data_IF_520425717917
#
_entry.id   IF_520425717917
#
_cell.length_a   1.000
_cell.length_b   1.000
_cell.length_c   1.000
_cell.angle_alpha   90.00
_cell.angle_beta   90.00
_cell.angle_gamma   90.00
#
_symmetry.space_group_name_H-M   'P 1'
#
loop_
_entity.id
_entity.type
_entity.pdbx_description
1 polymer ?
#
# COMPACT_ATOMS: atom_id res chain seq x y z
N UNK A 1 -32.81 -0.20 16.20
CA UNK A 1 -31.27 0.80 15.75
C UNK A 1 -30.55 -1.10 15.49
N UNK A 2 -30.02 -0.84 14.84
CA UNK A 2 -29.07 -2.37 14.42
C UNK A 2 -27.80 -1.79 14.58
N UNK A 3 -27.68 -3.34 15.77
CA UNK A 3 -26.16 -3.70 16.40
C UNK A 3 -25.21 -3.02 15.40
N UNK A 4 -24.38 -2.13 15.13
CA UNK A 4 -22.80 -2.48 14.59
C UNK A 4 -21.57 -2.80 15.04
N UNK A 5 -21.96 -4.55 15.24
CA UNK A 5 -20.90 -5.47 15.36
C UNK A 5 -19.87 -5.36 14.63
N UNK A 6 -18.35 -5.16 14.70
CA UNK A 6 -16.86 -5.05 14.07
C UNK A 6 -15.90 -5.93 15.00
N UNK A 7 -15.27 -6.95 14.24
CA UNK A 7 -13.97 -7.08 14.54
C UNK A 7 -12.72 -6.41 13.72
N UNK A 8 -12.01 -5.28 14.94
CA UNK A 8 -10.84 -4.72 14.14
C UNK A 8 -9.72 -5.35 14.41
N UNK A 9 -9.15 -5.49 13.82
CA UNK A 9 -8.10 -6.02 14.20
C UNK A 9 -6.82 -4.58 14.11
N UNK A 10 -6.39 -4.18 14.88
CA UNK A 10 -5.68 -3.41 15.11
C UNK A 10 -3.75 -3.96 15.33
N UNK A 11 -2.53 -3.60 15.00
CA UNK A 11 -1.12 -3.42 15.67
C UNK A 11 -1.51 -3.99 16.86
N UNK A 12 -0.99 -4.26 17.70
CA UNK A 12 -0.48 -4.41 19.10
C UNK A 12 0.59 -3.36 19.39
N UNK A 13 1.80 -3.47 18.58
CA UNK A 13 2.73 -2.50 18.44
C UNK A 13 3.07 -1.75 17.40
N UNK A 14 3.81 -0.69 17.41
CA UNK A 14 3.83 0.04 16.32
C UNK A 14 4.76 0.57 17.01
N UNK A 15 6.38 0.50 15.83
CA UNK A 15 7.67 1.43 16.34
C UNK A 15 8.07 2.29 15.01
N UNK A 16 8.03 3.33 14.89
CA UNK A 16 8.42 4.49 13.76
C UNK A 16 9.83 4.95 14.38
N UNK A 17 10.91 5.17 13.54
CA UNK A 17 11.94 5.94 14.43
C UNK A 17 12.91 5.21 13.35
N UNK A 18 14.47 6.02 13.92
CA UNK A 18 15.69 5.68 13.32
C UNK A 18 15.83 4.79 14.49
N UNK A 19 16.43 3.64 14.09
CA UNK A 19 17.18 2.49 15.01
C UNK A 19 15.98 1.66 15.10
N UNK A 20 14.75 1.37 14.72
CA UNK A 20 13.82 1.24 15.27
C UNK A 20 13.48 -0.59 15.34
N UNK A 21 14.38 -1.58 14.64
CA UNK A 21 14.89 -1.96 14.37
C UNK A 21 15.67 -3.02 15.34
N UNK A 22 16.19 -2.33 16.15
CA UNK A 22 16.83 -2.60 17.70
C UNK A 22 16.26 -2.92 18.91
N UNK A 23 15.03 -2.61 18.68
CA UNK A 23 13.67 -2.99 19.39
C UNK A 23 12.88 -4.72 19.46
N UNK A 24 13.01 -4.81 18.03
CA UNK A 24 12.66 -5.77 17.15
C UNK A 24 12.74 -6.89 18.63
N UNK A 25 14.23 -7.70 19.11
CA UNK A 25 13.93 -8.29 20.19
C UNK A 25 12.96 -8.28 21.83
N UNK A 26 12.60 -6.97 22.01
CA UNK A 26 11.79 -6.59 22.84
C UNK A 26 10.61 -6.90 22.78
N UNK A 27 10.17 -6.79 21.44
CA UNK A 27 8.72 -6.98 20.65
C UNK A 27 8.74 -7.98 20.43
N UNK A 28 9.47 -8.77 20.06
CA UNK A 28 9.11 -10.41 20.13
C UNK A 28 9.10 -10.97 21.47
N UNK A 29 9.34 -10.48 22.66
CA UNK A 29 8.98 -11.02 24.07
C UNK A 29 7.83 -10.88 24.36
N UNK A 30 7.62 -9.87 23.71
CA UNK A 30 6.03 -9.87 23.98
C UNK A 30 4.89 -10.98 24.06
N UNK A 31 4.49 -11.43 24.76
CA UNK A 31 3.47 -12.48 24.66
C UNK A 31 2.28 -12.39 23.92
N UNK A 32 1.81 -11.22 23.77
CA UNK A 32 0.86 -10.86 22.80
C UNK A 32 1.19 -10.85 21.37
N UNK A 33 2.52 -11.05 21.21
CA UNK A 33 3.06 -11.26 20.15
C UNK A 33 3.82 -12.96 19.32
N UNK A 34 4.29 -13.26 20.41
CA UNK A 34 4.46 -14.51 20.50
C UNK A 34 4.86 -15.69 21.95
N UNK A 35 3.99 -16.27 22.02
CA UNK A 35 3.76 -17.41 23.18
C UNK A 35 5.32 -18.43 23.47
N UNK A 36 5.55 -18.67 22.45
CA UNK A 36 6.69 -19.67 22.59
C UNK A 36 7.97 -18.78 22.77
N UNK A 37 8.40 -17.79 21.66
CA UNK A 37 9.84 -17.16 21.53
C UNK A 37 10.16 -17.65 20.38
N UNK A 38 9.36 -18.47 19.32
CA UNK A 38 10.13 -18.98 18.71
C UNK A 38 10.16 -18.64 16.91
N UNK A 39 10.42 -18.43 16.21
CA UNK A 39 10.31 -16.85 15.36
C UNK A 39 11.04 -17.21 13.68
N UNK A 40 10.13 -17.62 12.77
CA UNK A 40 10.37 -17.70 11.48
C UNK A 40 11.08 -15.87 10.86
N UNK A 41 11.74 -15.89 10.13
CA UNK A 41 11.95 -14.76 9.59
C UNK A 41 12.09 -14.59 7.97
N UNK A 42 11.21 -14.09 7.41
CA UNK A 42 10.86 -13.60 5.60
C UNK A 42 11.99 -12.70 5.74
N UNK A 43 12.59 -12.74 4.51
CA UNK A 43 13.51 -11.94 3.74
C UNK A 43 13.38 -11.62 2.56
N UNK A 44 13.83 -10.71 1.53
CA UNK A 44 14.01 -10.66 0.40
C UNK A 44 15.62 -11.67 -0.05
N UNK A 45 15.83 -11.93 -1.30
CA UNK A 45 17.10 -12.30 -1.70
C UNK A 45 17.86 -10.77 -2.12
N UNK A 46 18.79 -10.57 -2.04
CA UNK A 46 19.99 -9.56 -2.37
C UNK A 46 20.01 -8.83 -1.12
N UNK A 47 18.81 -7.52 -0.80
CA UNK A 47 19.61 -6.67 -0.26
C UNK A 47 18.57 -7.40 1.68
N UNK A 48 18.05 -8.56 1.19
CA UNK A 48 17.85 -9.09 2.79
C UNK A 48 18.72 -9.91 3.47
N UNK A 49 19.81 -10.56 2.45
CA UNK A 49 20.83 -10.70 2.88
C UNK A 49 21.88 -9.86 4.09
N UNK A 50 22.28 -8.77 3.75
CA UNK A 50 22.80 -7.47 4.28
C UNK A 50 21.95 -7.31 5.61
N UNK A 51 20.55 -7.36 5.45
CA UNK A 51 19.42 -7.19 6.64
C UNK A 51 19.64 -8.59 7.81
N UNK A 52 19.87 -9.65 7.18
CA UNK A 52 20.20 -10.55 7.86
C UNK A 52 21.33 -10.62 8.73
N UNK A 53 22.52 -9.96 8.38
CA UNK A 53 23.55 -10.10 9.30
C UNK A 53 23.19 -8.75 10.45
N UNK A 54 22.87 -8.05 9.72
CA UNK A 54 22.58 -6.96 10.79
C UNK A 54 21.82 -7.07 11.95
N UNK A 55 20.47 -8.00 11.37
CA UNK A 55 19.42 -8.70 12.80
C UNK A 55 19.85 -9.38 13.68
N UNK A 56 20.55 -10.49 12.56
CA UNK A 56 21.41 -11.27 13.31
C UNK A 56 21.87 -11.40 14.97
N UNK A 57 22.20 -10.09 14.64
CA UNK A 57 23.58 -9.61 15.97
C UNK A 57 22.41 -9.34 17.29
N UNK A 58 21.41 -9.02 17.23
CA UNK A 58 20.41 -8.65 18.04
C UNK A 58 19.12 -9.82 17.96
N UNK A 59 18.95 -10.75 17.38
CA UNK A 59 18.03 -11.85 17.38
C UNK A 59 18.13 -12.87 18.22
N UNK A 60 17.46 -13.98 18.50
CA UNK A 60 18.09 -15.19 19.26
C UNK A 60 18.64 -16.05 18.29
N UNK A 61 19.13 -17.17 18.52
CA UNK A 61 19.93 -17.73 17.90
C UNK A 61 19.31 -18.91 17.07
N UNK A 62 18.43 -19.09 17.17
CA UNK A 62 17.75 -20.25 17.16
C UNK A 62 16.54 -20.06 16.13
N UNK A 63 16.94 -18.42 15.41
CA UNK A 63 15.83 -18.07 14.60
C UNK A 63 15.93 -18.80 13.45
N UNK A 64 13.95 -19.02 12.68
CA UNK A 64 14.53 -20.27 11.23
C UNK A 64 14.72 -18.64 10.14
N UNK A 65 15.64 -18.92 8.99
CA UNK A 65 15.40 -18.04 8.49
C UNK A 65 15.19 -18.59 6.99
N UNK A 66 13.98 -18.07 5.96
CA UNK A 66 13.43 -18.03 5.37
C UNK A 66 13.36 -17.02 4.12
N UNK A 67 13.99 -17.10 2.76
CA UNK A 67 13.93 -15.93 1.79
C UNK A 67 13.12 -16.39 0.80
N UNK A 68 12.20 -14.81 0.08
CA UNK A 68 11.19 -14.91 -0.40
C UNK A 68 11.75 -14.64 -1.49
N UNK A 69 12.06 -15.29 -2.88
CA UNK A 69 12.37 -14.44 -4.23
C UNK A 69 11.89 -13.16 -4.38
N UNK A 70 10.59 -13.88 -5.66
CA UNK A 70 9.94 -12.71 -6.09
C UNK A 70 8.65 -12.65 -5.76
N UNK A 71 7.78 -12.66 -4.40
CA UNK A 71 6.62 -12.59 -3.70
C UNK A 71 5.69 -12.63 -4.81
N UNK A 72 5.65 -13.66 -5.44
CA UNK A 72 4.20 -14.69 -6.17
C UNK A 72 3.40 -14.95 -5.16
N UNK A 73 2.37 -15.65 -5.45
CA UNK A 73 1.58 -16.60 -4.78
C UNK A 73 2.35 -17.16 -4.53
N UNK A 74 3.09 -18.64 -5.45
CA UNK A 74 3.65 -19.96 -5.39
C UNK A 74 4.82 -19.54 -4.10
N UNK A 75 5.62 -18.34 -4.38
CA UNK A 75 6.57 -18.09 -3.23
C UNK A 75 5.82 -18.25 -1.87
N UNK A 76 4.85 -17.30 -2.06
CA UNK A 76 4.25 -17.13 -0.64
C UNK A 76 3.85 -18.80 -0.55
N UNK A 77 2.94 -19.49 -0.72
CA UNK A 77 2.94 -21.03 -0.51
C UNK A 77 3.97 -21.90 -0.14
N UNK A 78 5.18 -21.53 -1.19
CA UNK A 78 5.68 -21.89 -0.80
C UNK A 78 7.06 -21.88 0.67
N UNK A 79 6.82 -20.82 1.48
CA UNK A 79 7.17 -20.15 2.46
C UNK A 79 6.20 -20.89 3.25
N UNK A 80 5.12 -20.97 3.26
CA UNK A 80 4.09 -21.69 4.52
C UNK A 80 4.84 -22.80 4.29
N UNK A 81 5.24 -23.71 3.53
CA UNK A 81 5.11 -25.36 3.57
C UNK A 81 6.84 -25.37 3.85
N UNK A 82 7.67 -24.26 3.67
CA UNK A 82 8.74 -24.86 4.49
C UNK A 82 8.73 -24.29 6.12
N UNK A 83 8.04 -23.07 5.86
CA UNK A 83 7.95 -22.78 7.62
C UNK A 83 7.09 -23.90 8.69
N UNK A 84 5.91 -24.46 7.69
CA UNK A 84 5.27 -26.36 8.79
C UNK A 84 6.61 -26.90 8.39
N UNK A 85 7.08 -27.09 7.48
CA UNK A 85 8.10 -28.57 7.37
C UNK A 85 9.17 -28.38 8.45
N UNK A 86 9.68 -27.09 8.83
CA UNK A 86 10.92 -27.11 9.78
C UNK A 86 10.69 -27.90 10.87
N UNK A 87 12.31 -28.36 11.41
CA UNK A 87 12.39 -29.14 12.70
C UNK A 87 11.79 -28.31 13.94
N UNK A 88 11.76 -27.28 14.48
CA UNK A 88 11.55 -26.18 15.18
C UNK A 88 9.88 -25.91 14.89
N UNK A 89 8.95 -25.58 15.83
CA UNK A 89 7.96 -25.11 15.60
C UNK A 89 7.90 -23.83 15.68
N UNK A 90 7.84 -22.89 14.97
CA UNK A 90 7.54 -21.27 15.24
C UNK A 90 6.87 -20.84 15.56
N UNK A 91 6.36 -19.82 15.96
CA UNK A 91 4.72 -19.43 16.80
C UNK A 91 4.40 -18.59 16.62
N UNK A 92 5.70 -17.16 15.73
CA UNK A 92 5.41 -16.13 14.86
C UNK A 92 6.44 -15.68 13.72
N UNK A 93 5.89 -15.42 12.84
CA UNK A 93 6.05 -15.18 11.64
C UNK A 93 6.58 -13.41 11.81
N UNK A 94 7.88 -12.98 11.29
CA UNK A 94 8.85 -12.04 11.36
C UNK A 94 8.87 -11.68 9.41
N UNK A 95 8.31 -10.68 9.14
CA UNK A 95 8.56 -10.15 7.40
C UNK A 95 9.74 -9.26 7.51
N UNK A 96 10.97 -8.85 7.13
CA UNK A 96 11.53 -8.23 6.89
C UNK A 96 12.15 -7.55 5.68
N UNK A 97 11.42 -6.53 5.13
CA UNK A 97 11.55 -6.23 3.67
C UNK A 97 10.50 -5.39 3.44
N UNK A 98 10.77 -4.49 1.95
CA UNK A 98 9.80 -4.06 1.07
C UNK A 98 8.17 -4.98 1.17
N UNK A 99 7.07 -4.14 0.58
CA UNK A 99 5.67 -4.23 0.23
C UNK A 99 5.94 -5.66 0.00
N UNK A 100 6.41 -6.26 -0.65
CA UNK A 100 6.42 -7.63 -1.73
C UNK A 100 7.00 -8.42 -0.63
N UNK A 101 7.92 -8.58 0.10
CA UNK A 101 8.14 -9.60 1.26
C UNK A 101 7.33 -9.75 2.18
N UNK A 102 6.88 -8.32 2.65
CA UNK A 102 5.33 -8.19 3.60
C UNK A 102 3.90 -8.59 2.64
N UNK A 103 3.93 -8.81 2.05
CA UNK A 103 2.64 -9.31 1.14
C UNK A 103 2.53 -10.79 1.35
N UNK A 104 3.98 -11.37 0.59
CA UNK A 104 4.00 -12.98 0.70
C UNK A 104 4.28 -13.30 1.53
N UNK A 105 4.89 -12.90 3.84
CA UNK A 105 4.87 -13.16 4.51
C UNK A 105 3.37 -13.48 5.30
N UNK A 106 2.33 -12.45 5.08
CA UNK A 106 0.99 -11.93 5.26
C UNK A 106 0.25 -13.25 4.73
N UNK A 107 0.42 -13.71 3.57
CA UNK A 107 -0.48 -14.71 2.78
C UNK A 107 -0.01 -16.01 3.47
N UNK A 108 1.26 -16.48 3.77
CA UNK A 108 2.01 -17.53 4.34
C UNK A 108 1.40 -17.66 5.96
N UNK A 109 1.46 -16.44 6.66
CA UNK A 109 1.14 -16.15 7.91
C UNK A 109 -0.22 -16.75 8.48
N UNK A 110 -1.08 -15.87 7.39
CA UNK A 110 -2.56 -16.40 7.17
C UNK A 110 -2.83 -17.78 7.24
N UNK A 111 -1.80 -18.54 6.23
CA UNK A 111 -1.89 -20.04 5.68
C UNK A 111 -1.63 -20.82 7.08
N UNK A 112 -0.69 -20.12 7.63
CA UNK A 112 -0.38 -20.90 8.91
C UNK A 112 -0.81 -20.67 10.17
N UNK A 113 -1.83 -19.89 10.23
CA UNK A 113 -2.23 -19.08 11.18
C UNK A 113 -1.66 -18.99 12.52
N UNK A 114 -0.42 -18.18 11.94
CA UNK A 114 0.37 -17.43 13.21
C UNK A 114 0.67 -15.91 12.83
N UNK A 115 1.03 -15.29 13.64
CA UNK A 115 0.66 -14.04 14.17
C UNK A 115 2.06 -13.14 13.30
N UNK A 116 1.59 -12.04 12.21
CA UNK A 116 2.82 -11.51 11.81
C UNK A 116 3.25 -10.29 12.38
N UNK A 117 4.55 -9.79 12.23
CA UNK A 117 5.28 -8.58 12.91
C UNK A 117 6.12 -8.31 11.25
N UNK A 118 5.66 -6.90 11.10
CA UNK A 118 6.03 -6.27 9.66
C UNK A 118 7.55 -5.26 10.30
N UNK A 119 8.53 -5.51 9.80
CA UNK A 119 9.31 -4.88 9.48
C UNK A 119 9.77 -4.23 8.42
N UNK A 120 8.94 -3.16 8.07
CA UNK A 120 9.21 -2.21 6.74
C UNK A 120 10.55 -1.59 6.60
N UNK A 121 11.08 -1.82 5.58
CA UNK A 121 12.36 -1.21 5.23
C UNK A 121 12.43 -0.18 3.94
N UNK A 122 11.30 -0.13 3.46
CA UNK A 122 10.84 1.05 2.17
C UNK A 122 9.25 1.71 3.21
N UNK A 123 8.89 3.02 2.56
CA UNK A 123 7.85 3.33 2.68
C UNK A 123 6.65 3.40 1.58
N UNK A 124 6.83 2.50 0.44
CA UNK A 124 6.25 2.57 -0.94
C UNK A 124 4.39 2.11 -1.13
N UNK A 125 3.99 1.93 0.08
CA UNK A 125 2.40 1.69 -0.05
C UNK A 125 2.08 1.11 1.70
N UNK A 126 0.93 1.02 1.76
CA UNK A 126 0.32 0.53 3.07
C UNK A 126 -0.26 -0.55 3.22
N UNK A 127 0.45 -1.37 2.62
CA UNK A 127 0.51 -3.41 2.46
C UNK A 127 1.24 -3.40 3.79
N UNK A 128 2.09 -2.41 4.40
CA UNK A 128 2.95 -2.88 5.62
C UNK A 128 1.62 -3.01 6.63
N UNK A 129 0.46 -2.38 6.34
CA UNK A 129 -0.33 -2.72 8.01
C UNK A 129 -1.49 -3.06 7.62
N UNK A 130 -2.00 -3.37 5.94
CA UNK A 130 -2.76 -3.70 5.37
C UNK A 130 -3.80 -4.95 5.61
N UNK A 131 -5.53 -5.04 5.77
CA UNK A 131 -5.64 -6.52 5.45
C UNK A 131 -5.60 -7.31 4.24
N UNK A 132 -5.03 -7.11 3.38
CA UNK A 132 -4.52 -7.21 2.13
C UNK A 132 -3.17 -7.65 2.07
N UNK A 133 -3.23 -9.02 1.27
CA UNK A 133 -1.70 -9.32 0.30
C UNK A 133 -1.92 -8.94 -1.26
N UNK A 134 -0.96 -8.37 -1.81
CA UNK A 134 -1.03 -8.27 -3.09
C UNK A 134 -0.44 -8.88 -4.12
N UNK A 135 -0.57 -9.97 -4.39
CA UNK A 135 0.41 -11.33 -5.21
C UNK A 135 0.46 -12.11 -6.39
N UNK A 136 1.48 -11.75 -7.28
CA UNK A 136 1.67 -12.00 -8.57
C UNK A 136 1.23 -13.65 -8.49
N UNK A 137 0.42 -13.81 -9.83
CA UNK A 137 -0.06 -15.42 -10.02
C UNK A 137 -0.27 -15.43 -11.68
N UNK A 138 -0.87 -16.55 -12.20
CA UNK A 138 -0.63 -16.99 -13.46
C UNK A 138 -1.42 -15.38 -14.37
N UNK A 139 -3.03 -14.92 -13.76
CA UNK A 139 -3.78 -14.13 -14.52
C UNK A 139 -3.05 -12.65 -14.23
N UNK A 140 -1.86 -12.52 -13.39
CA UNK A 140 -1.05 -11.41 -13.26
C UNK A 140 -0.85 -11.10 -11.74
N UNK A 141 -1.78 -10.07 -11.41
CA UNK A 141 -1.92 -10.09 -9.96
C UNK A 141 -3.25 -10.57 -9.44
N UNK A 142 -3.28 -10.47 -8.01
CA UNK A 142 -3.97 -10.59 -7.19
C UNK A 142 -4.22 -10.03 -5.82
N UNK A 143 -5.90 -9.77 -5.31
CA UNK A 143 -5.44 -9.30 -3.73
C UNK A 143 -6.27 -10.24 -3.43
N UNK A 144 -5.76 -10.80 -2.08
CA UNK A 144 -5.94 -12.05 -1.21
C UNK A 144 -6.03 -11.35 0.46
N UNK A 145 -7.33 -11.24 0.64
CA UNK A 145 -7.42 -10.95 2.11
C UNK A 145 -6.78 -11.98 2.94
N UNK A 146 -6.43 -11.24 4.19
CA UNK A 146 -5.31 -11.53 5.15
C UNK A 146 -5.52 -11.02 6.34
N UNK A 147 -5.31 -11.97 7.54
CA UNK A 147 -4.97 -10.81 8.76
C UNK A 147 -3.74 -10.02 8.72
N UNK A 148 -4.38 -8.33 9.42
CA UNK A 148 -3.05 -6.84 9.64
C UNK A 148 -2.11 -7.82 10.22
N UNK A 149 -0.99 -7.15 10.44
CA UNK A 149 -0.07 -7.47 11.28
C UNK A 149 -0.38 -6.90 12.23
N UNK A 150 0.54 -7.73 13.65
CA UNK A 150 0.07 -7.70 14.87
C UNK A 150 0.98 -6.68 15.50
N UNK A 151 1.67 -6.53 14.81
CA UNK A 151 3.29 -5.54 15.21
C UNK A 151 3.99 -5.15 14.12
N UNK A 152 4.17 -3.67 13.86
CA UNK A 152 4.69 -2.79 12.81
C UNK A 152 6.12 -2.42 12.84
N UNK A 153 7.13 -2.19 12.37
CA UNK A 153 8.32 -2.19 12.87
C UNK A 153 9.24 -0.97 11.79
N UNK A 154 9.19 0.28 11.65
CA UNK A 154 9.75 0.78 10.59
C UNK A 154 10.69 1.66 11.27
N UNK A 155 11.84 1.14 10.02
CA UNK A 155 13.33 1.63 10.85
C UNK A 155 13.79 2.86 9.52
N UNK A 156 13.40 3.75 10.10
CA UNK A 156 13.87 5.34 9.31
C UNK A 156 15.12 5.14 9.15
N UNK A 157 16.21 4.50 9.29
CA UNK A 157 17.39 4.37 8.85
C UNK A 157 17.82 3.61 7.48
N UNK A 158 16.91 2.82 8.20
CA UNK A 158 16.73 1.65 6.55
C UNK A 158 15.89 2.14 5.68
N UNK A 159 14.85 2.56 5.63
CA UNK A 159 14.08 3.55 4.99
C UNK A 159 14.83 4.88 4.59
N UNK A 160 16.01 4.94 4.69
CA UNK A 160 16.73 5.97 4.39
C UNK A 160 18.04 5.10 2.90
N UNK A 161 17.86 4.02 3.49
CA UNK A 161 19.29 3.37 2.59
C UNK A 161 18.32 2.52 1.55
N UNK A 162 16.93 2.92 1.40
CA UNK A 162 16.37 2.61 0.38
C UNK A 162 16.04 3.28 -0.59
N UNK A 163 15.93 2.89 -1.91
CA UNK A 163 15.89 3.96 -2.96
C UNK A 163 15.01 4.77 -2.65
N UNK A 164 15.22 6.39 -3.28
CA UNK A 164 13.83 7.26 -2.71
C UNK A 164 12.71 7.01 -3.28
N UNK A 165 12.83 6.75 -4.72
CA UNK A 165 11.06 6.22 -5.60
C UNK A 165 10.39 5.53 -4.49
N UNK A 166 11.03 4.73 -3.52
CA UNK A 166 9.96 4.10 -2.84
C UNK A 166 8.79 4.71 -1.90
N UNK A 167 9.81 5.63 -1.06
CA UNK A 167 9.22 6.87 -0.61
C UNK A 167 8.66 7.94 -1.07
N UNK A 168 8.72 8.11 -2.28
CA UNK A 168 7.72 9.07 -3.31
C UNK A 168 6.59 8.41 -3.60
N UNK A 169 6.91 6.73 -3.99
CA UNK A 169 5.56 6.34 -4.16
C UNK A 169 4.75 6.05 -3.27
N UNK A 170 5.00 5.99 -1.56
CA UNK A 170 4.02 6.35 -0.87
C UNK A 170 3.44 7.19 -0.61
N UNK A 171 3.80 8.44 -1.09
CA UNK A 171 3.70 10.19 -0.93
C UNK A 171 1.98 9.67 -2.05
N UNK A 172 2.41 9.44 -3.56
CA UNK A 172 1.46 8.71 -4.52
C UNK A 172 0.08 7.87 -3.88
N UNK A 173 0.58 7.05 -2.92
CA UNK A 173 -0.06 5.81 -2.64
C UNK A 173 -1.60 6.31 -1.52
N UNK A 174 -0.63 7.17 -0.42
CA UNK A 174 -1.47 8.47 0.37
C UNK A 174 -2.44 9.27 -0.08
N UNK A 175 -1.99 10.18 -0.96
CA UNK A 175 -2.28 11.28 -1.51
C UNK A 175 -3.60 10.43 -2.19
N UNK A 176 -3.70 9.42 -3.19
CA UNK A 176 -4.44 8.55 -4.14
C UNK A 176 -6.23 8.40 -3.11
N UNK A 177 -6.05 8.47 -1.26
CA UNK A 177 -6.98 8.22 -0.31
C UNK A 177 -8.42 9.17 -0.55
N UNK A 178 -7.91 10.61 -0.82
CA UNK A 178 -8.55 11.76 -1.41
C UNK A 178 -9.39 11.15 -2.49
N UNK A 179 -8.88 11.13 -3.48
CA UNK A 179 -9.72 10.32 -5.05
C UNK A 179 -10.71 8.80 -4.05
N UNK A 180 -10.22 8.44 -3.73
CA UNK A 180 -10.65 6.98 -3.15
C UNK A 180 -12.22 7.39 -1.97
N UNK A 181 -12.03 8.36 -1.41
CA UNK A 181 -12.76 8.65 -0.17
C UNK A 181 -14.30 9.22 -1.25
N UNK A 182 -13.62 10.19 -1.74
CA UNK A 182 -14.14 11.07 -2.71
C UNK A 182 -15.31 10.21 -3.50
N UNK A 183 -14.94 8.98 -3.95
CA UNK A 183 -15.57 8.26 -5.25
C UNK A 183 -16.64 7.00 -4.19
N UNK A 184 -16.17 6.84 -2.47
CA UNK A 184 -16.96 6.08 -1.85
C UNK A 184 -17.96 6.47 -1.34
N UNK A 185 -17.79 8.35 -0.94
CA UNK A 185 -18.82 9.39 -1.05
C UNK A 185 -19.99 9.18 -2.20
N UNK A 186 -19.36 9.22 -3.15
CA UNK A 186 -20.17 9.15 -4.78
C UNK A 186 -20.89 8.14 -4.56
N UNK A 187 -20.12 7.19 -4.34
CA UNK A 187 -21.32 5.69 -4.36
C UNK A 187 -22.50 5.80 -3.67
N UNK A 188 -22.21 6.02 -2.30
CA UNK A 188 -22.87 6.35 -1.29
C UNK A 188 -24.21 7.42 -1.45
N UNK A 189 -24.14 8.34 -2.15
CA UNK A 189 -25.22 9.04 -3.03
C UNK A 189 -26.11 8.40 -4.37
N UNK A 190 -25.33 7.65 -4.84
CA UNK A 190 -25.81 7.31 -5.91
C UNK A 190 -26.52 5.46 -6.09
N UNK A 191 -25.68 4.97 -5.35
CA UNK A 191 -26.23 3.52 -5.03
C UNK A 191 -26.88 3.32 -3.72
N UNK A 192 -26.35 4.35 -2.81
CA UNK A 192 -26.96 3.68 -0.97
C UNK A 192 -25.91 2.75 -0.40
N UNK A 193 -24.42 2.42 -1.11
CA UNK A 193 -23.21 1.81 -0.41
C UNK A 193 -22.92 2.05 0.99
N UNK A 194 -22.54 1.62 1.91
CA UNK A 194 -22.40 2.23 3.35
C UNK A 194 -21.28 2.68 3.18
N UNK A 195 -20.83 3.98 3.71
CA UNK A 195 -19.81 4.66 4.08
C UNK A 195 -19.74 4.19 5.64
N UNK A 196 -18.13 3.79 5.96
CA UNK A 196 -17.87 3.76 7.65
C UNK A 196 -17.32 4.89 7.80
N UNK A 197 -18.15 5.89 8.20
CA UNK A 197 -17.41 6.98 9.10
C UNK A 197 -16.03 7.57 9.74
N UNK A 198 -15.93 6.02 10.31
CA UNK A 198 -14.29 6.16 11.20
C UNK A 198 -12.92 5.85 10.42
N UNK A 199 -13.64 4.66 9.21
CA UNK A 199 -12.35 4.40 8.30
C UNK A 199 -12.57 5.58 7.65
N UNK A 200 -13.33 6.50 7.08
CA UNK A 200 -13.13 7.42 5.83
C UNK A 200 -12.83 8.62 6.63
N UNK A 201 -12.45 9.15 8.17
CA UNK A 201 -12.13 9.72 8.86
C UNK A 201 -10.35 9.30 9.09
N UNK A 202 -10.39 8.34 9.36
CA UNK A 202 -8.88 7.71 8.98
C UNK A 202 -8.32 8.01 8.04
N UNK A 203 -8.31 7.45 6.47
CA UNK A 203 -8.11 8.02 5.34
C UNK A 203 -8.07 9.05 4.96
N UNK A 204 -8.94 10.04 5.51
CA UNK A 204 -9.00 11.52 5.41
C UNK A 204 -7.43 12.30 6.19
N UNK A 205 -7.36 11.74 7.15
CA UNK A 205 -6.31 11.92 8.18
C UNK A 205 -4.69 11.76 7.50
N UNK A 206 -5.10 10.27 7.03
CA UNK A 206 -3.67 9.95 6.19
C UNK A 206 -3.34 10.80 5.41
N UNK A 207 -4.07 11.19 4.45
CA UNK A 207 -4.15 11.97 3.40
C UNK A 207 -3.99 13.19 3.44
N UNK A 208 -4.12 13.80 4.08
CA UNK A 208 -4.26 15.52 4.70
C UNK A 208 -3.00 15.86 5.53
N UNK A 209 -2.43 14.76 6.12
CA UNK A 209 -1.23 14.86 7.03
C UNK A 209 -0.15 14.71 5.73
N UNK A 210 0.12 14.29 5.15
CA UNK A 210 0.94 14.20 3.78
C UNK A 210 0.41 15.25 2.98
N UNK A 211 0.04 15.55 2.28
CA UNK A 211 -0.71 16.76 1.56
C UNK A 211 -0.07 17.99 2.17
N UNK A 212 -0.29 18.49 3.57
CA UNK A 212 0.01 19.28 4.28
C UNK A 212 1.10 19.72 5.31
N UNK A 213 2.12 18.93 4.81
CA UNK A 213 3.05 18.50 5.33
C UNK A 213 4.35 19.22 4.54
N UNK A 214 5.00 20.73 5.06
CA UNK A 214 5.90 21.21 4.33
C UNK A 214 7.11 20.36 4.13
N UNK A 215 7.33 19.24 4.68
CA UNK A 215 8.92 18.70 4.68
C UNK A 215 8.91 18.02 3.67
N UNK A 216 10.03 17.37 3.10
CA UNK A 216 10.20 16.30 2.24
C UNK A 216 11.22 15.10 2.54
N UNK A 217 11.19 13.94 1.77
CA UNK A 217 11.61 12.68 1.93
C UNK A 217 13.28 12.73 2.40
N UNK A 218 13.85 13.61 2.48
CA UNK A 218 15.33 14.06 3.14
C UNK A 218 15.12 14.27 4.91
N UNK A 219 13.59 15.27 5.29
CA UNK A 219 13.25 15.34 6.57
C UNK A 219 12.58 13.68 7.54
N UNK A 220 13.45 13.68 8.61
CA UNK A 220 12.44 12.71 9.42
C UNK A 220 10.88 12.51 10.21
N UNK A 221 11.10 14.15 10.56
CA UNK A 221 9.61 14.60 10.89
C UNK A 221 8.65 13.90 9.49
N UNK A 222 8.94 14.17 7.85
CA UNK A 222 8.47 13.94 6.97
C UNK A 222 7.99 12.27 6.89
N UNK A 223 9.34 11.75 7.04
CA UNK A 223 9.21 10.50 6.94
C UNK A 223 8.31 9.61 8.39
N UNK A 224 8.15 10.30 9.60
CA UNK A 224 7.45 9.70 10.41
C UNK A 224 6.24 9.97 9.96
N UNK A 225 5.75 11.20 10.00
CA UNK A 225 4.22 11.58 9.43
C UNK A 225 4.09 10.55 7.91
N UNK A 226 4.68 10.04 7.29
CA UNK A 226 4.53 9.57 6.31
C UNK A 226 4.05 7.94 6.58
N UNK A 227 5.14 7.43 7.18
CA UNK A 227 4.69 6.26 7.97
C UNK A 227 3.81 5.90 8.65
N UNK A 228 3.68 6.86 9.58
CA UNK A 228 1.87 7.11 10.09
C UNK A 228 0.43 7.20 9.34
N UNK A 229 1.16 7.65 8.26
CA UNK A 229 -0.02 8.08 7.37
C UNK A 229 -0.24 6.39 6.48
N UNK A 230 0.38 5.72 5.67
CA UNK A 230 0.08 4.59 5.54
C UNK A 230 0.04 3.45 6.75
N UNK A 231 0.15 3.57 7.65
CA UNK A 231 -0.06 2.44 8.45
C UNK A 231 -1.87 3.07 8.63
N UNK A 232 -1.94 4.48 8.99
CA UNK A 232 -3.66 4.60 9.29
C UNK A 232 -3.84 4.55 8.44
N UNK A 233 -3.88 4.39 6.91
CA UNK A 233 -4.25 4.24 5.55
C UNK A 233 -4.59 2.54 5.93
N UNK A 234 -3.51 1.75 6.06
CA UNK A 234 -3.70 0.13 5.82
C UNK A 234 -5.17 0.06 7.37
N UNK A 235 -4.73 0.54 8.40
CA UNK A 235 -6.03 0.12 9.32
C UNK A 235 -7.05 0.84 8.62
N UNK A 236 -7.96 1.44 8.27
CA UNK A 236 -9.12 1.99 7.67
C UNK A 236 -9.89 0.88 7.24
N UNK A 237 -8.63 0.11 6.10
CA UNK A 237 -9.30 -0.78 5.16
C UNK A 237 -9.66 -2.22 6.30
N UNK A 238 -9.02 -2.12 7.31
CA UNK A 238 -9.63 -2.84 8.36
C UNK A 238 -10.68 -2.84 9.11
N UNK A 239 -11.19 -1.31 9.57
CA UNK A 239 -11.79 -0.96 10.07
C UNK A 239 -13.15 -0.84 9.18
N UNK A 240 -13.16 -0.86 7.88
CA UNK A 240 -14.25 -0.58 6.93
C UNK A 240 -14.76 -2.39 6.57
N UNK A 241 -13.72 -3.16 6.81
CA UNK A 241 -13.59 -4.39 5.84
C UNK A 241 -13.67 -4.40 4.41
N UNK A 242 -13.27 -3.30 3.74
CA UNK A 242 -13.03 -2.91 2.24
C UNK A 242 -11.91 -2.03 2.27
N UNK A 243 -11.13 -2.09 0.99
CA UNK A 243 -10.92 -1.23 0.77
C UNK A 243 -10.65 0.19 0.07
N UNK A 244 -12.43 0.14 0.44
CA UNK A 244 -12.94 1.40 0.14
C UNK A 244 -12.29 3.00 -0.18
N UNK A 245 -11.56 3.21 1.52
CA UNK A 245 -11.15 3.89 2.24
C UNK A 245 -9.66 4.57 1.34
N UNK A 246 -8.75 3.77 0.64
CA UNK A 246 -7.74 3.66 0.06
C UNK A 246 -7.85 3.58 -1.52
N UNK A 247 -8.91 2.99 -1.83
CA UNK A 247 -9.03 2.49 -3.50
C UNK A 247 -10.09 3.09 -4.41
N UNK A 248 -10.08 3.68 -4.90
CA UNK A 248 -11.02 4.13 -6.28
C UNK A 248 -10.97 4.56 -7.18
N UNK A 249 -11.57 4.89 -8.28
CA UNK A 249 -10.40 5.42 -9.61
C UNK A 249 -9.20 5.60 -9.90
N UNK A 250 -8.46 6.00 -8.94
CA UNK A 250 -7.09 5.81 -9.11
C UNK A 250 -6.22 4.53 -9.10
N UNK A 251 -7.06 3.53 -8.13
CA UNK A 251 -6.48 1.96 -8.45
C UNK A 251 -7.19 1.32 -9.37
N UNK A 252 -8.49 1.45 -9.77
CA UNK A 252 -8.68 1.43 -10.97
C UNK A 252 -8.15 1.72 -12.39
N UNK A 253 -7.66 2.69 -12.83
CA UNK A 253 -6.82 3.50 -13.13
C UNK A 253 -4.98 2.47 -13.45
N UNK A 254 -4.57 2.20 -12.37
CA UNK A 254 -3.48 1.54 -11.92
C UNK A 254 -3.51 0.27 -12.79
N UNK A 255 -4.45 -0.80 -12.13
CA UNK A 255 -4.57 -1.84 -12.91
C UNK A 255 -4.69 -2.51 -14.11
N UNK A 256 -5.50 -0.72 -14.29
CA UNK A 256 -5.91 -1.00 -16.36
C UNK A 256 -4.38 -0.89 -16.74
N UNK A 257 -3.51 -0.36 -16.18
CA UNK A 257 -2.09 0.13 -16.78
C UNK A 257 -1.12 -1.18 -16.65
N UNK A 258 -1.27 -1.79 -15.59
CA UNK A 258 -0.40 -3.01 -15.15
C UNK A 258 -0.77 -4.27 -15.88
N UNK A 259 -2.14 -4.08 -16.27
CA UNK A 259 -2.82 -5.28 -17.49
C UNK A 259 -2.69 -5.10 -18.39
N UNK A 260 -2.49 -3.61 -19.22
CA UNK A 260 -2.79 -3.32 -20.93
C UNK A 260 -0.64 -3.06 -21.07
N UNK A 261 -0.51 -2.47 -20.18
CA UNK A 261 1.00 -2.00 -20.09
C UNK A 261 2.13 -2.41 -19.42
N UNK A 262 2.04 -3.75 -18.94
CA UNK A 262 3.23 -4.00 -18.14
C UNK A 262 4.59 -3.90 -18.55
N UNK A 263 4.85 -3.75 -19.34
CA UNK A 263 6.09 -3.75 -19.66
C UNK A 263 6.79 -2.23 -19.47
N UNK A 264 5.55 -0.55 -19.50
CA UNK A 264 6.08 0.70 -18.77
C UNK A 264 5.36 0.42 -17.28
N UNK A 265 4.58 -0.31 -17.07
CA UNK A 265 4.48 -0.08 -15.61
C UNK A 265 5.39 0.21 -14.26
N UNK A 266 5.02 1.10 -13.40
CA UNK A 266 6.09 2.11 -12.46
C UNK A 266 5.53 1.49 -10.98
N UNK A 267 5.84 2.08 -10.20
CA UNK A 267 5.75 2.10 -8.63
C UNK A 267 4.48 1.73 -8.60
N UNK A 268 3.41 1.29 -8.07
CA UNK A 268 2.07 1.27 -7.48
C UNK A 268 1.54 3.00 -6.72
N UNK A 269 2.26 3.31 -6.29
CA UNK A 269 1.76 4.78 -5.87
C UNK A 269 2.18 5.94 -7.11
N UNK A 270 3.07 5.40 -7.70
CA UNK A 270 3.20 6.52 -8.65
C UNK A 270 2.15 6.45 -9.54
N UNK A 271 1.67 5.70 -9.78
CA UNK A 271 0.85 5.10 -10.82
C UNK A 271 -1.19 5.80 -10.30
N UNK A 272 -1.15 5.59 -9.02
CA UNK A 272 -1.95 5.82 -8.17
C UNK A 272 -2.35 7.76 -8.08
N UNK A 273 -0.71 7.83 -7.88
CA UNK A 273 -0.94 9.22 -7.60
C UNK A 273 -0.64 10.12 -8.77
N UNK A 274 -0.96 9.71 -10.11
CA UNK A 274 -0.98 10.12 -11.22
C UNK A 274 -2.46 9.99 -11.47
N UNK A 275 -3.53 8.47 -11.22
CA UNK A 275 -4.70 8.03 -11.26
C UNK A 275 -5.58 9.02 -10.69
N UNK A 276 -5.26 9.12 -9.19
CA UNK A 276 -6.00 10.31 -8.34
C UNK A 276 -6.11 11.68 -8.70
N UNK A 277 -4.82 12.38 -9.09
CA UNK A 277 -4.84 13.79 -9.78
C UNK A 277 -6.23 14.10 -10.79
N UNK A 278 -5.79 12.64 -11.86
CA UNK A 278 -6.73 12.97 -13.01
C UNK A 278 -8.08 12.53 -12.78
N UNK A 279 -8.53 11.62 -11.82
CA UNK A 279 -10.09 11.48 -10.99
C UNK A 279 -10.62 12.82 -10.44
N UNK A 280 -10.00 13.66 -9.89
CA UNK A 280 -10.12 14.74 -8.83
C UNK A 280 -10.27 15.72 -10.15
N UNK A 281 -9.24 15.69 -10.91
CA UNK A 281 -9.76 16.48 -12.25
C UNK A 281 -10.78 16.85 -12.86
N UNK A 282 -11.15 15.15 -13.23
CA UNK A 282 -12.02 15.08 -14.15
C UNK A 282 -13.66 15.13 -12.93
N UNK A 283 -13.58 15.27 -11.80
CA UNK A 283 -14.89 15.97 -11.09
C UNK A 283 -14.88 17.05 -10.83
N UNK A 284 -13.87 17.82 -11.86
CA UNK A 284 -13.72 19.17 -11.24
C UNK A 284 -13.78 19.65 -9.88
N UNK A 285 -13.21 19.03 -9.11
CA UNK A 285 -12.19 19.25 -7.75
C UNK A 285 -10.79 20.44 -8.14
N UNK A 286 -10.76 21.22 -8.53
CA UNK A 286 -9.93 21.96 -9.17
C UNK A 286 -8.74 22.48 -7.91
N UNK A 287 -9.61 22.99 -7.13
CA UNK A 287 -8.28 23.54 -5.76
C UNK A 287 -7.57 22.08 -5.21
N UNK A 288 -8.30 20.88 -5.34
CA UNK A 288 -7.83 19.86 -4.77
C UNK A 288 -6.66 19.37 -5.18
N UNK A 289 -7.01 19.28 -6.76
CA UNK A 289 -6.25 18.49 -7.84
C UNK A 289 -5.13 19.61 -8.19
N UNK A 290 -5.49 20.82 -7.81
CA UNK A 290 -3.59 22.08 -7.94
C UNK A 290 -3.19 21.79 -6.42
N UNK A 291 -3.54 21.60 -5.07
CA UNK A 291 -2.88 21.13 -4.21
C UNK A 291 -2.02 19.90 -4.38
N UNK A 292 -2.71 18.83 -4.70
CA UNK A 292 -2.24 17.38 -5.14
C UNK A 292 -0.92 17.57 -6.33
N UNK A 293 -1.16 18.16 -7.28
CA UNK A 293 -0.24 18.54 -8.14
C UNK A 293 0.95 19.20 -7.65
N UNK A 294 0.91 19.90 -6.74
CA UNK A 294 1.98 21.06 -6.47
C UNK A 294 3.02 19.98 -5.36
N UNK A 295 1.90 18.74 -4.37
CA UNK A 295 2.61 17.91 -3.68
C UNK A 295 3.71 16.80 -4.53
N UNK A 296 2.70 16.10 -5.63
CA UNK A 296 3.61 14.92 -6.14
C UNK A 296 4.47 15.82 -7.05
N UNK A 297 4.36 17.35 -7.60
CA UNK A 297 5.76 17.69 -8.43
C UNK A 297 7.02 18.16 -7.26
N UNK A 298 6.44 18.81 -5.96
CA UNK A 298 7.22 19.01 -4.82
C UNK A 298 8.35 17.54 -4.26
N UNK A 299 7.99 16.46 -4.99
CA UNK A 299 8.04 15.30 -4.55
C UNK A 299 8.95 14.62 -5.12
N UNK A 300 9.13 15.07 -6.50
CA UNK A 300 9.79 14.69 -8.22
C UNK A 300 9.01 13.26 -8.55
N UNK A 301 7.28 13.49 -8.21
CA UNK A 301 6.37 12.11 -8.43
C UNK A 301 5.67 12.77 -10.07
N UNK A 302 5.47 11.95 -10.84
CA UNK A 302 4.59 11.84 -12.10
C UNK A 302 3.45 12.50 -11.70
N UNK A 303 3.16 13.81 -12.66
CA UNK A 303 2.21 14.32 -12.10
C UNK A 303 1.27 14.23 -14.08
N UNK A 304 1.74 13.56 -14.61
CA UNK A 304 1.16 13.35 -16.15
C UNK A 304 1.51 11.72 -16.60
N UNK A 305 0.64 11.09 -17.92
CA UNK A 305 0.78 9.92 -18.05
C UNK A 305 2.40 9.64 -18.90
N UNK A 306 3.02 10.81 -19.49
CA UNK A 306 4.20 10.86 -20.02
C UNK A 306 5.06 10.71 -19.29
N UNK A 307 4.88 11.63 -18.06
CA UNK A 307 5.85 11.13 -16.17
C UNK A 307 6.24 9.52 -16.50
N UNK A 308 4.86 8.79 -16.50
CA UNK A 308 4.79 7.54 -16.63
C UNK A 308 5.26 6.38 -18.04
N UNK A 309 5.96 7.45 -18.36
CA UNK A 309 6.28 6.75 -19.84
C UNK A 309 5.04 6.11 -20.69
N UNK A 310 4.00 6.88 -20.78
CA UNK A 310 2.91 6.17 -21.24
C UNK A 310 2.53 7.86 -22.46
N UNK A 311 2.02 6.85 -23.99
CA UNK A 311 1.16 8.18 -24.40
C UNK A 311 0.25 8.49 -23.97
N UNK A 312 -1.09 9.26 -24.65
CA UNK A 312 -2.16 9.70 -24.05
C UNK A 312 -3.14 9.05 -24.83
N UNK A 313 -2.81 7.89 -25.89
CA UNK A 313 -3.90 7.13 -26.19
C UNK A 313 -3.95 5.85 -25.04
N UNK A 314 -3.09 5.41 -24.79
CA UNK A 314 -2.30 4.71 -24.15
C UNK A 314 -3.07 4.91 -22.80
N UNK A 315 -2.72 6.40 -22.00
CA UNK A 315 -3.53 6.48 -20.79
C UNK A 315 -4.88 6.19 -20.78
N UNK A 316 -5.89 6.91 -21.89
CA UNK A 316 -7.22 6.88 -22.84
C UNK A 316 -7.58 5.48 -22.57
N UNK A 317 -7.00 4.69 -23.31
CA UNK A 317 -6.98 2.90 -23.07
C UNK A 317 -7.03 2.67 -21.73
N UNK A 318 -6.02 3.07 -20.98
CA UNK A 318 -6.64 2.60 -19.65
C UNK A 318 -7.35 2.97 -18.92
N UNK A 319 -7.76 4.26 -18.75
CA UNK A 319 -9.25 4.86 -18.43
C UNK A 319 -10.09 4.06 -18.51
N UNK A 320 -10.23 4.23 -20.11
CA UNK A 320 -11.93 3.30 -20.37
C UNK A 320 -11.63 1.89 -19.78
N UNK A 321 -10.24 1.09 -20.23
CA UNK A 321 -10.90 -0.24 -19.61
C UNK A 321 -10.74 -0.21 -17.93
N UNK A 322 -10.40 0.64 -17.13
CA UNK A 322 -10.28 0.60 -15.22
C UNK A 322 -11.34 0.15 -14.81
N UNK A 323 -12.88 0.39 -15.17
CA UNK A 323 -13.92 0.14 -14.78
C UNK A 323 -14.11 -1.63 -14.55
N UNK A 324 -13.69 -2.16 -15.51
CA UNK A 324 -13.48 -3.70 -16.03
C UNK A 324 -12.36 -4.05 -14.86
N UNK A 325 -11.37 -3.66 -14.30
CA UNK A 325 -10.28 -4.25 -13.26
C UNK A 325 -11.03 -4.58 -12.15
N UNK A 326 -12.38 -3.45 -11.33
CA UNK A 326 -13.35 -3.96 -10.21
C UNK A 326 -14.40 -4.02 -10.55
N UNK A 327 -15.02 -4.82 -11.31
CA UNK A 327 -16.57 -5.22 -11.31
C UNK A 327 -17.47 -4.79 -10.17
N UNK A 328 -17.99 -3.81 -10.36
CA UNK A 328 -19.03 -3.43 -9.53
C UNK A 328 -18.55 -2.75 -8.46
N UNK A 329 -17.81 -1.95 -8.75
CA UNK A 329 -17.20 -0.53 -7.74
C UNK A 329 -18.15 0.73 -8.00
N UNK A 330 -18.04 1.64 -7.68
CA UNK A 330 -18.92 2.77 -8.15
C UNK A 330 -17.92 3.18 -7.84
N UNK A 331 -17.28 3.99 -9.02
CA UNK A 331 -16.21 5.32 -9.19
C UNK A 331 -16.78 6.57 -9.62
N UNK A 332 -15.94 7.90 -9.75
CA UNK A 332 -16.47 8.87 -11.10
C UNK A 332 -16.61 8.21 -12.69
N UNK A 333 -15.61 6.75 -12.61
CA UNK A 333 -15.42 7.00 -13.89
C UNK A 333 -16.91 6.02 -14.43
N UNK A 334 -17.38 5.34 -13.49
CA UNK A 334 -18.86 4.86 -13.76
C UNK A 334 -19.63 5.81 -14.38
N UNK A 335 -19.70 6.53 -12.84
CA UNK A 335 -20.44 8.01 -12.83
C UNK A 335 -20.86 8.52 -14.15
N UNK A 336 -19.85 9.07 -14.75
CA UNK A 336 -19.51 9.98 -15.86
C UNK A 336 -19.82 9.33 -17.12
N UNK A 337 -19.85 7.75 -17.34
CA UNK A 337 -19.62 6.53 -18.00
C UNK A 337 -19.29 7.37 -19.49
N UNK A 338 -18.17 8.21 -19.68
CA UNK A 338 -17.65 8.73 -20.60
C UNK A 338 -17.08 7.74 -21.86
N UNK A 339 -17.50 8.44 -23.18
CA UNK A 339 -16.98 7.45 -24.00
C UNK A 339 -15.50 7.48 -24.54
N UNK A 340 -14.83 6.60 -25.15
CA UNK A 340 -13.26 6.60 -24.99
C UNK A 340 -13.32 8.24 -25.93
N UNK A 341 -13.87 8.86 -26.77
CA UNK A 341 -13.22 10.26 -27.05
C UNK A 341 -13.63 11.25 -26.10
N UNK A 342 -14.68 11.19 -25.59
CA UNK A 342 -14.51 12.07 -24.45
C UNK A 342 -13.57 12.05 -23.55
N UNK A 343 -13.38 10.88 -22.80
CA UNK A 343 -11.98 10.56 -22.05
C UNK A 343 -10.83 10.97 -22.67
N UNK A 344 -10.80 10.62 -23.90
CA UNK A 344 -9.51 11.38 -24.65
C UNK A 344 -9.65 12.94 -24.55
N UNK A 345 -10.33 13.48 -24.70
CA UNK A 345 -10.44 15.36 -24.55
C UNK A 345 -10.28 15.19 -23.28
N UNK A 346 -11.18 14.74 -21.90
CA UNK A 346 -10.56 15.13 -20.94
C UNK A 346 -8.50 14.78 -20.15
N UNK A 347 -8.37 13.88 -21.11
CA UNK A 347 -7.25 13.62 -20.96
C UNK A 347 -6.46 14.73 -21.37
N UNK A 348 -6.44 15.31 -22.56
CA UNK A 348 -5.83 16.41 -22.87
C UNK A 348 -5.81 17.71 -22.58
N UNK A 349 -7.40 17.96 -22.24
CA UNK A 349 -6.94 19.39 -20.78
C UNK A 349 -6.32 19.17 -19.65
N UNK A 350 -6.48 17.31 -19.43
CA UNK A 350 -5.70 17.52 -17.94
C UNK A 350 -4.24 17.41 -18.38
N UNK A 351 -3.88 17.29 -19.49
CA UNK A 351 -2.27 17.30 -19.49
C UNK A 351 -2.31 18.49 -19.61
N UNK A 352 -2.75 19.57 -20.15
CA UNK A 352 -2.54 20.64 -20.86
C UNK A 352 -2.24 21.82 -19.74
N UNK A 353 -3.28 20.95 -18.76
CA UNK A 353 -2.94 22.20 -17.44
C UNK A 353 -2.02 21.81 -16.42
N UNK A 354 -1.76 20.33 -16.38
CA UNK A 354 -0.26 19.99 -15.05
C UNK A 354 0.95 19.45 -16.16
N UNK A 355 1.05 19.52 -17.24
CA UNK A 355 2.32 19.50 -18.36
C UNK A 355 3.40 20.38 -18.03
N UNK A 356 4.60 19.89 -17.78
CA UNK A 356 5.25 20.88 -17.54
C UNK A 356 6.72 21.72 -18.53
#
# INVERSE_FOLDING_TARGET
MAVLSRLIQAPAVVRVGAGASTELPAILADHRISGSGTFAVAISEGSGISLREQLSRSLPADVGWFTVPRASLDDAVDLADRIRSAEAPYDTLVAVGGGKVIDAAKYAAARLGMPLVAVATNLAHDGLCSPVATLANDAGSGSYGVPSPIGIVIDLDLVRQAPPRFVRAGIGEILSNLCALADWELSHRETGEQVDGLAAAMGRAAAESVLRHPGGIGDESFLAVLADALILSGQSMAVAGTSRPSSGACHEINHAIDQLFPKQAQQHGEQCGVGALFATHLRGDLLLAAEMAEVLTRHELPVTPSDLGLGIDQFVDAVTYAPQTRPGRYTILEHLDLSRSEIHDAVKGYVATYAR
#
